data_IF_593966016276
#
_entry.id   IF_593966016276
#
_cell.length_a   1.000
_cell.length_b   1.000
_cell.length_c   1.000
_cell.angle_alpha   90.00
_cell.angle_beta   90.00
_cell.angle_gamma   90.00
#
_symmetry.space_group_name_H-M   'P 1'
#
loop_
_entity.id
_entity.type
_entity.pdbx_description
1 polymer ?
#
# COMPACT_ATOMS: atom_id res chain seq x y z
N UNK A 1 24.09 -19.47 -6.90
CA UNK A 1 24.47 -17.70 -6.16
C UNK A 1 23.66 -17.01 -6.20
N UNK A 2 23.11 -16.50 -5.05
CA UNK A 2 22.31 -14.84 -5.55
C UNK A 2 23.23 -13.89 -4.95
N UNK A 3 23.33 -12.70 -5.65
CA UNK A 3 24.16 -11.41 -4.84
C UNK A 3 22.89 -10.83 -4.01
N UNK A 4 23.13 -10.11 -2.89
CA UNK A 4 22.58 -9.57 -2.23
C UNK A 4 22.91 -7.78 -1.71
N UNK A 5 21.89 -7.13 -1.77
CA UNK A 5 21.88 -5.90 -1.83
C UNK A 5 21.64 -5.16 -0.52
N UNK A 6 22.21 -4.79 0.46
CA UNK A 6 21.51 -4.53 1.95
C UNK A 6 21.10 -3.15 1.47
N UNK A 7 19.91 -2.94 2.26
CA UNK A 7 19.61 -1.54 2.19
C UNK A 7 18.71 -1.14 3.18
N UNK A 8 17.83 0.00 3.49
CA UNK A 8 17.01 0.59 4.07
C UNK A 8 15.51 0.57 3.46
N UNK A 9 14.27 0.46 3.82
CA UNK A 9 13.28 0.72 2.85
C UNK A 9 12.05 0.70 4.27
N UNK A 10 10.85 0.92 3.54
CA UNK A 10 9.22 1.09 4.47
C UNK A 10 8.40 -0.13 3.77
N UNK A 11 7.58 -0.12 4.85
CA UNK A 11 6.63 -0.97 4.29
C UNK A 11 5.26 -0.28 4.35
N UNK A 12 4.68 -0.58 3.00
CA UNK A 12 3.64 0.47 2.48
C UNK A 12 2.15 -0.17 2.61
N UNK A 13 0.92 0.26 2.67
CA UNK A 13 -0.59 -0.54 1.86
C UNK A 13 -0.38 -0.88 0.53
N UNK A 14 -0.65 -1.81 -0.11
CA UNK A 14 -0.73 -1.71 -1.53
C UNK A 14 -1.74 -1.25 -1.62
N UNK A 15 -2.01 -0.68 -2.88
CA UNK A 15 -2.83 0.01 -3.53
C UNK A 15 -4.32 -0.63 -3.92
N UNK A 16 -5.51 0.29 -3.45
CA UNK A 16 -6.91 -0.84 -3.57
C UNK A 16 -6.60 -1.40 -1.76
N UNK A 17 -5.86 -1.82 -0.89
CA UNK A 17 -6.11 -2.06 0.36
C UNK A 17 -6.58 -1.07 1.31
N UNK A 18 -6.78 -0.06 1.23
CA UNK A 18 -6.75 1.11 1.80
C UNK A 18 -8.66 1.86 0.77
N UNK A 19 -9.31 2.60 1.65
CA UNK A 19 -10.23 2.98 1.58
C UNK A 19 -10.46 4.62 2.44
N UNK A 20 -10.76 5.73 1.97
CA UNK A 20 -11.34 6.81 2.55
C UNK A 20 -13.00 6.46 2.72
N UNK A 21 -13.15 6.95 3.90
CA UNK A 21 -14.16 7.23 4.34
C UNK A 21 -14.94 8.91 4.24
N UNK A 22 -15.14 9.25 3.30
CA UNK A 22 -15.88 10.31 3.12
C UNK A 22 -17.41 11.10 3.57
N UNK A 23 -17.67 12.25 3.83
CA UNK A 23 -18.78 13.04 3.76
C UNK A 23 -18.97 12.95 2.98
N UNK A 24 -20.60 12.49 2.54
CA UNK A 24 -21.41 12.53 1.67
C UNK A 24 -22.15 13.74 1.39
N UNK A 25 -22.56 13.95 2.84
CA UNK A 25 -23.18 15.60 2.68
C UNK A 25 -22.42 16.47 3.71
N UNK A 26 -22.47 17.75 3.59
CA UNK A 26 -21.83 18.85 4.73
C UNK A 26 -22.55 18.68 6.35
N UNK A 27 -22.08 18.89 6.91
CA UNK A 27 -22.74 18.66 8.57
C UNK A 27 -22.15 18.84 9.52
N UNK A 28 -22.24 18.15 10.75
CA UNK A 28 -21.97 18.33 11.94
C UNK A 28 -22.06 16.62 12.07
N UNK A 29 -20.83 16.32 12.69
CA UNK A 29 -20.32 14.37 12.80
C UNK A 29 -20.64 14.19 13.79
N UNK A 30 -21.53 13.09 13.94
CA UNK A 30 -21.49 12.20 15.06
C UNK A 30 -20.82 10.83 15.12
N UNK A 31 -20.69 10.28 15.81
CA UNK A 31 -19.93 8.50 16.14
C UNK A 31 -21.33 8.36 16.21
N UNK A 32 -21.18 6.85 15.61
CA UNK A 32 -22.52 5.94 15.28
C UNK A 32 -21.95 4.09 15.92
N UNK A 33 -22.52 3.53 16.80
CA UNK A 33 -22.33 2.64 17.58
C UNK A 33 -21.15 2.32 18.33
N UNK A 34 -20.39 1.82 17.93
CA UNK A 34 -18.99 1.32 18.89
C UNK A 34 -18.04 2.62 19.16
N UNK A 35 -17.45 2.26 19.91
CA UNK A 35 -16.31 3.67 20.23
C UNK A 35 -14.96 3.28 19.39
N UNK A 36 -15.41 3.98 18.21
CA UNK A 36 -14.07 4.16 17.12
C UNK A 36 -12.87 4.95 17.76
N UNK A 37 -11.50 3.82 17.24
CA UNK A 37 -10.02 4.14 17.64
C UNK A 37 -9.58 3.91 16.73
N UNK A 38 -8.31 4.19 16.35
CA UNK A 38 -6.99 3.82 15.41
C UNK A 38 -7.29 1.83 15.48
N UNK A 39 -7.02 1.08 14.70
CA UNK A 39 -7.13 -0.08 14.93
C UNK A 39 -8.15 -0.79 14.86
N UNK A 40 -9.74 -0.33 15.02
CA UNK A 40 -10.82 -1.04 15.65
C UNK A 40 -11.54 -1.50 14.51
N UNK A 41 -11.75 -3.18 14.14
CA UNK A 41 -12.16 -3.96 13.57
C UNK A 41 -13.38 -3.28 12.78
N UNK A 42 -13.77 -2.94 11.25
CA UNK A 42 -14.90 -2.78 10.99
C UNK A 42 -15.87 -3.74 9.51
N UNK A 43 -16.30 -3.92 9.64
CA UNK A 43 -17.36 -4.15 8.47
C UNK A 43 -17.72 -3.70 7.07
N UNK A 44 -17.41 -4.18 5.96
CA UNK A 44 -18.01 -3.48 4.64
C UNK A 44 -19.95 -3.22 5.07
N UNK A 45 -20.32 -2.15 5.18
CA UNK A 45 -21.44 -1.73 4.92
C UNK A 45 -21.78 -1.42 6.46
N UNK A 46 -20.88 -1.33 7.47
CA UNK A 46 -20.96 -0.78 8.62
C UNK A 46 -20.83 0.69 9.27
N UNK A 47 -22.06 1.35 9.66
CA UNK A 47 -21.72 2.71 10.06
C UNK A 47 -21.25 3.14 10.92
N UNK A 48 -20.43 4.03 10.90
CA UNK A 48 -19.47 4.53 11.30
C UNK A 48 -19.30 5.80 12.09
N UNK A 49 -20.24 6.66 10.87
CA UNK A 49 -20.27 8.25 11.42
C UNK A 49 -21.79 8.47 10.62
N UNK A 50 -22.18 9.81 11.18
CA UNK A 50 -23.64 10.16 10.61
C UNK A 50 -23.47 11.69 10.70
N UNK A 51 -23.86 12.48 9.20
CA UNK A 51 -23.50 13.09 9.35
C UNK A 51 -24.81 14.37 9.02
N UNK A 52 -25.04 15.34 10.43
CA UNK A 52 -26.26 16.04 10.20
C UNK A 52 -26.11 17.52 9.80
N UNK A 53 -26.95 17.72 9.18
CA UNK A 53 -27.44 19.76 8.09
C UNK A 53 -28.37 19.75 9.14
N UNK A 54 -28.96 19.56 10.00
CA UNK A 54 -30.10 20.24 10.92
C UNK A 54 -29.67 21.59 11.31
N UNK A 55 -28.55 21.20 11.46
CA UNK A 55 -28.02 22.68 12.50
C UNK A 55 -27.54 23.88 11.50
N UNK A 56 -27.44 23.51 10.56
CA UNK A 56 -26.66 24.65 9.75
C UNK A 56 -27.62 25.41 8.55
N UNK A 57 -26.89 26.62 8.31
CA UNK A 57 -27.71 27.73 8.21
C UNK A 57 -28.48 27.66 6.41
N UNK A 58 -27.86 26.46 5.72
CA UNK A 58 -28.68 25.91 4.50
C UNK A 58 -29.90 24.97 4.56
N UNK A 59 -29.63 24.63 6.07
CA UNK A 59 -30.87 23.33 6.68
C UNK A 59 -30.49 21.74 6.24
N UNK A 60 -31.37 21.30 6.68
CA UNK A 60 -31.48 19.65 6.16
C UNK A 60 -31.53 19.39 4.82
N UNK A 61 -30.13 18.83 3.94
CA UNK A 61 -30.55 18.20 2.74
C UNK A 61 -31.48 17.65 1.93
N UNK A 62 -31.67 16.23 3.07
CA UNK A 62 -33.02 14.99 2.98
C UNK A 62 -34.08 15.90 2.93
N UNK A 63 -34.58 17.29 3.96
CA UNK A 63 -35.40 17.76 3.95
C UNK A 63 -36.05 18.84 2.35
N UNK A 64 -34.90 19.28 1.96
CA UNK A 64 -35.06 20.00 0.92
C UNK A 64 -35.23 19.45 -0.25
N UNK A 65 -34.11 17.94 -0.66
CA UNK A 65 -34.52 17.14 -1.65
C UNK A 65 -36.20 16.64 -1.12
N UNK A 66 -36.66 16.42 -0.27
CA UNK A 66 -37.82 15.91 -0.49
C UNK A 66 -39.14 16.93 -0.84
N UNK A 67 -39.09 18.05 -0.45
CA UNK A 67 -39.47 18.83 -0.79
C UNK A 67 -39.49 19.17 -2.43
N UNK A 68 -38.36 19.23 -3.34
CA UNK A 68 -38.36 19.39 -4.32
C UNK A 68 -38.68 18.28 -5.34
N UNK A 69 -38.55 17.32 -4.82
CA UNK A 69 -39.45 15.38 -5.20
C UNK A 69 -40.35 16.25 -5.13
N UNK A 70 -41.24 16.52 -4.06
CA UNK A 70 -42.97 16.09 -3.93
C UNK A 70 -43.25 17.59 -4.61
N UNK A 71 -42.79 18.81 -4.75
CA UNK A 71 -43.21 20.13 -5.67
C UNK A 71 -42.94 19.51 -7.26
N UNK A 72 -41.86 18.56 -8.11
CA UNK A 72 -42.12 18.15 -9.32
C UNK A 72 -42.48 17.27 -9.42
N UNK A 73 -43.24 16.48 -8.40
CA UNK A 73 -44.39 15.81 -8.60
C UNK A 73 -45.56 16.00 -8.63
N UNK A 74 -45.47 16.95 -7.92
CA UNK A 74 -47.33 17.55 -7.93
C UNK A 74 -46.93 17.94 -9.63
N UNK A 75 -46.17 18.72 -9.84
CA UNK A 75 -46.23 19.18 -11.21
C UNK A 75 -45.97 18.33 -12.51
N UNK A 76 -45.68 17.22 -12.14
CA UNK A 76 -45.64 16.36 -13.27
C UNK A 76 -47.33 15.88 -13.63
N UNK A 77 -47.75 15.42 -12.22
CA UNK A 77 -49.43 15.11 -12.64
C UNK A 77 -50.00 15.79 -12.81
N UNK A 78 -49.96 16.94 -12.86
CA UNK A 78 -50.83 18.13 -13.47
C UNK A 78 -50.71 18.19 -14.77
N UNK A 79 -49.10 18.16 -15.19
CA UNK A 79 -48.91 17.86 -16.68
C UNK A 79 -49.94 16.80 -17.54
N UNK A 80 -49.48 15.55 -16.79
CA UNK A 80 -50.05 14.35 -17.06
C UNK A 80 -51.66 14.57 -17.21
N UNK A 81 -52.43 14.91 -16.49
CA UNK A 81 -53.84 14.94 -16.61
C UNK A 81 -54.06 16.03 -17.59
N UNK A 82 -53.40 17.05 -18.50
CA UNK A 82 -54.03 18.10 -18.91
C UNK A 82 -53.17 17.51 -20.12
N UNK A 83 -52.49 16.95 -20.59
CA UNK A 83 -51.50 16.54 -22.21
C UNK A 83 -52.57 15.63 -22.97
N UNK A 84 -53.59 15.20 -22.24
CA UNK A 84 -54.65 14.10 -23.20
C UNK A 84 -55.35 15.17 -23.90
N UNK A 85 -55.70 16.45 -23.05
CA UNK A 85 -56.83 17.51 -23.42
C UNK A 85 -55.98 18.42 -24.18
N UNK A 86 -54.38 18.68 -24.90
CA UNK A 86 -53.54 18.91 -25.25
C UNK A 86 -53.77 20.71 -25.02
N UNK A 87 -54.24 20.81 -23.52
CA UNK A 87 -53.81 22.32 -22.64
C UNK A 87 -52.40 22.36 -22.19
N UNK A 88 -51.71 21.30 -22.39
CA UNK A 88 -50.05 21.19 -21.91
C UNK A 88 -49.48 20.38 -23.21
N UNK A 89 -48.42 21.09 -23.97
CA UNK A 89 -48.17 20.87 -24.63
C UNK A 89 -47.04 19.50 -24.44
N UNK A 90 -46.89 18.69 -25.44
CA UNK A 90 -45.96 17.19 -24.73
C UNK A 90 -44.38 17.82 -24.65
N UNK A 91 -44.05 18.15 -25.65
CA UNK A 91 -42.67 19.12 -24.51
C UNK A 91 -42.50 19.47 -23.22
N UNK A 92 -43.50 20.16 -22.77
CA UNK A 92 -43.71 20.57 -21.70
C UNK A 92 -43.94 19.66 -20.28
N UNK A 93 -44.67 18.15 -21.25
CA UNK A 93 -45.34 16.95 -20.28
C UNK A 93 -43.70 16.36 -20.39
N UNK A 94 -43.43 16.19 -21.17
CA UNK A 94 -42.04 15.60 -20.94
C UNK A 94 -40.71 15.95 -20.34
N UNK A 95 -40.71 17.81 -20.45
CA UNK A 95 -39.45 18.51 -19.13
C UNK A 95 -39.98 18.61 -17.96
N UNK A 96 -41.75 17.91 -17.35
CA UNK A 96 -41.85 18.02 -16.31
C UNK A 96 -41.84 16.46 -15.76
N UNK A 97 -41.13 15.50 -16.72
CA UNK A 97 -41.87 14.15 -15.88
C UNK A 97 -39.64 13.96 -16.14
N UNK A 98 -39.24 14.28 -16.89
CA UNK A 98 -37.59 14.79 -16.65
C UNK A 98 -37.18 15.41 -15.24
N UNK A 99 -37.97 16.82 -14.65
CA UNK A 99 -38.10 17.28 -13.81
C UNK A 99 -38.33 16.20 -12.35
N UNK A 100 -38.89 15.22 -12.46
CA UNK A 100 -39.72 14.51 -11.38
C UNK A 100 -38.45 13.41 -11.56
N UNK A 101 -38.15 12.73 -12.81
CA UNK A 101 -37.14 11.44 -12.27
C UNK A 101 -35.99 12.22 -11.45
N UNK A 102 -35.60 13.13 -12.04
CA UNK A 102 -34.24 13.85 -11.64
C UNK A 102 -34.41 14.22 -9.68
N UNK A 103 -35.73 14.90 -9.56
CA UNK A 103 -35.65 15.39 -8.34
C UNK A 103 -36.20 13.90 -7.39
N UNK A 104 -36.91 12.87 -8.11
CA UNK A 104 -36.75 11.54 -7.30
C UNK A 104 -35.80 11.24 -7.07
N UNK A 105 -35.05 11.06 -7.97
CA UNK A 105 -33.29 10.13 -7.83
C UNK A 105 -32.42 10.79 -6.62
N UNK A 106 -32.53 12.07 -6.81
CA UNK A 106 -31.78 12.62 -5.79
C UNK A 106 -32.44 12.30 -4.37
N UNK A 107 -33.73 12.59 -4.19
CA UNK A 107 -34.38 12.37 -2.90
C UNK A 107 -34.04 11.18 -2.70
N UNK A 108 -33.93 10.06 -3.22
CA UNK A 108 -34.12 8.63 -2.56
C UNK A 108 -32.61 8.25 -2.53
N UNK A 109 -31.26 8.73 -3.01
CA UNK A 109 -30.04 8.93 -3.03
C UNK A 109 -29.70 9.19 -1.30
N UNK A 110 -30.68 10.32 -0.88
CA UNK A 110 -30.43 10.61 0.39
C UNK A 110 -31.44 10.11 1.44
N UNK A 111 -32.18 9.46 1.17
CA UNK A 111 -33.13 9.10 1.86
C UNK A 111 -32.68 7.91 2.31
N UNK A 112 -32.10 7.00 1.51
CA UNK A 112 -31.76 5.53 1.80
C UNK A 112 -30.80 5.49 2.95
N UNK A 113 -29.85 6.60 2.93
CA UNK A 113 -28.62 6.75 3.95
C UNK A 113 -28.86 7.62 5.14
N UNK A 114 -30.27 8.38 5.31
CA UNK A 114 -30.45 8.97 6.38
C UNK A 114 -31.34 8.44 7.78
N UNK A 115 -30.90 9.10 8.82
CA UNK A 115 -31.59 8.35 9.78
C UNK A 115 -31.94 9.64 11.15
N UNK A 116 -32.57 9.82 11.86
CA UNK A 116 -32.88 10.22 13.05
C UNK A 116 -31.94 10.98 13.47
N UNK A 117 -30.64 10.72 13.42
CA UNK A 117 -29.37 10.98 13.66
C UNK A 117 -28.28 11.93 12.40
N UNK A 118 -29.10 12.03 11.20
CA UNK A 118 -28.53 12.45 9.76
C UNK A 118 -28.07 11.46 8.58
N UNK A 119 -27.27 11.65 7.84
CA UNK A 119 -26.78 10.73 6.75
C UNK A 119 -25.51 9.88 7.45
N UNK A 120 -26.01 8.51 7.46
CA UNK A 120 -25.14 7.75 7.55
C UNK A 120 -23.95 7.52 6.58
N UNK A 121 -22.95 6.91 7.21
CA UNK A 121 -21.38 6.64 6.20
C UNK A 121 -21.26 5.22 6.62
N UNK A 122 -20.97 5.29 6.06
CA UNK A 122 -20.52 3.07 6.25
C UNK A 122 -19.04 3.01 5.81
N UNK A 123 -18.59 2.12 6.25
CA UNK A 123 -17.30 1.63 6.34
C UNK A 123 -17.32 0.93 4.40
N UNK A 124 -16.36 1.22 3.78
CA UNK A 124 -16.41 1.08 2.41
C UNK A 124 -16.25 -0.55 1.79
N UNK A 125 -15.30 -0.97 2.89
CA UNK A 125 -14.60 -2.37 2.52
C UNK A 125 -14.65 -2.74 4.53
N UNK A 126 -14.49 -3.95 4.51
CA UNK A 126 -13.93 -4.66 5.70
C UNK A 126 -12.72 -4.62 5.99
N UNK A 127 -11.87 -4.17 7.15
CA UNK A 127 -11.01 -3.93 7.46
C UNK A 127 -10.57 -3.53 8.82
N UNK A 128 -9.57 -2.39 9.18
CA UNK A 128 -9.36 -2.25 10.48
C UNK A 128 -9.43 -0.54 10.05
N UNK A 129 -9.93 0.55 10.76
CA UNK A 129 -9.65 1.65 10.68
C UNK A 129 -8.13 2.25 11.09
N UNK A 130 -7.65 2.78 10.41
CA UNK A 130 -5.84 3.62 10.67
C UNK A 130 -6.19 4.74 10.73
N UNK A 131 -6.83 5.42 10.44
CA UNK A 131 -6.80 6.93 10.59
C UNK A 131 -8.45 7.42 10.94
N UNK A 132 -8.15 8.18 12.06
CA UNK A 132 -10.07 9.29 12.36
C UNK A 132 -8.80 10.65 12.25
N UNK A 133 -9.71 11.36 11.02
CA UNK A 133 -9.46 12.56 10.66
C UNK A 133 -10.47 13.95 11.58
N UNK A 134 -11.64 13.45 12.13
CA UNK A 134 -12.20 14.33 12.52
C UNK A 134 -12.85 13.81 14.15
N UNK A 135 -13.25 14.67 14.77
CA UNK A 135 -13.74 14.45 16.20
C UNK A 135 -15.14 14.91 16.02
N UNK A 136 -15.83 13.84 17.25
CA UNK A 136 -17.55 14.09 17.22
C UNK A 136 -17.94 15.73 17.26
N UNK A 137 -18.46 16.12 17.00
CA UNK A 137 -19.42 17.61 17.15
C UNK A 137 -18.46 18.76 15.62
N UNK A 138 -17.66 17.89 15.04
CA UNK A 138 -17.02 18.58 14.27
C UNK A 138 -17.57 19.16 13.04
N UNK A 139 -17.66 20.10 12.62
CA UNK A 139 -18.35 20.63 11.28
C UNK A 139 -17.58 19.74 9.98
N UNK A 140 -18.41 19.62 9.14
CA UNK A 140 -17.03 18.53 7.77
C UNK A 140 -18.22 18.92 6.27
N UNK A 141 -17.42 19.29 5.59
CA UNK A 141 -17.71 19.40 3.79
C UNK A 141 -18.36 18.36 3.17
N UNK A 142 -18.72 18.32 2.11
CA UNK A 142 -18.73 16.81 1.03
C UNK A 142 -17.20 16.41 0.38
N UNK A 143 -17.54 15.68 0.95
CA UNK A 143 -15.65 14.72 0.46
C UNK A 143 -14.97 15.20 1.38
N UNK A 144 -15.09 15.54 2.32
CA UNK A 144 -14.06 15.74 3.40
C UNK A 144 -14.10 14.49 4.02
N UNK A 145 -12.64 14.04 4.20
CA UNK A 145 -12.21 12.32 4.57
C UNK A 145 -12.83 12.16 6.42
N UNK A 146 -13.09 11.81 6.66
CA UNK A 146 -13.86 11.46 8.56
C UNK A 146 -12.88 10.47 8.44
N UNK A 147 -12.25 9.13 8.01
CA UNK A 147 -11.75 8.37 8.12
C UNK A 147 -10.31 7.17 7.38
N UNK A 148 -9.80 6.04 7.46
CA UNK A 148 -9.09 5.61 6.25
C UNK A 148 -9.56 4.32 7.04
N UNK A 149 -9.50 3.43 6.03
CA UNK A 149 -10.37 1.97 6.70
C UNK A 149 -9.08 0.99 5.45
N UNK A 150 -8.70 0.17 6.34
CA UNK A 150 -7.35 -0.50 5.23
C UNK A 150 -7.77 -1.55 5.87
N UNK A 151 -7.25 -2.88 5.01
CA UNK A 151 -7.66 -4.40 4.68
C UNK A 151 -6.48 -5.02 5.53
N UNK A 152 -5.17 -4.20 5.19
CA UNK A 152 -3.48 -4.91 5.63
C UNK A 152 -3.65 -6.08 4.94
N UNK A 153 -4.18 -6.71 4.07
CA UNK A 153 -4.23 -7.76 3.54
C UNK A 153 -2.76 -7.91 2.36
N UNK A 154 -2.33 -7.13 1.16
CA UNK A 154 -1.67 -7.04 0.82
C UNK A 154 -0.59 -5.75 0.86
N UNK A 155 0.53 -6.14 1.07
CA UNK A 155 1.70 -4.61 1.46
C UNK A 155 2.66 -4.67 0.04
N UNK A 156 3.02 -3.42 0.11
CA UNK A 156 4.54 -2.90 -0.74
C UNK A 156 5.99 -2.79 0.19
N UNK A 157 6.49 -3.05 0.05
CA UNK A 157 8.20 -3.02 0.10
C UNK A 157 8.47 -2.11 -0.27
N UNK A 158 9.00 -1.05 -0.20
CA UNK A 158 9.67 0.04 -0.91
C UNK A 158 10.96 0.26 -0.24
N UNK A 159 12.12 -0.41 -1.43
CA UNK A 159 13.61 -0.12 -0.96
C UNK A 159 14.44 0.67 -1.44
N UNK A 160 15.00 1.57 -0.92
CA UNK A 160 15.71 2.77 -1.24
C UNK A 160 17.29 2.59 -1.76
N UNK A 161 17.30 1.96 -2.87
CA UNK A 161 18.91 1.46 -2.98
C UNK A 161 19.66 2.61 -3.84
N UNK A 162 20.87 3.01 -2.87
CA UNK A 162 21.95 3.79 -3.62
C UNK A 162 22.47 3.63 -5.32
N UNK A 163 22.17 4.51 -5.50
CA UNK A 163 22.74 5.11 -7.62
C UNK A 163 23.64 4.27 -7.95
N UNK A 164 24.53 4.10 -6.88
CA UNK A 164 26.00 3.13 -7.04
C UNK A 164 25.75 1.12 -7.40
N UNK A 165 24.46 1.22 -7.28
CA UNK A 165 23.81 -0.53 -7.51
C UNK A 165 22.91 -0.13 -9.04
N UNK A 166 22.90 0.77 -9.33
CA UNK A 166 22.05 0.58 -10.78
C UNK A 166 22.16 -0.33 -11.39
N UNK A 167 23.42 -0.75 -12.07
CA UNK A 167 23.78 -1.41 -12.78
C UNK A 167 23.14 -3.29 -11.85
N UNK A 168 22.92 -3.13 -11.26
CA UNK A 168 22.76 -4.42 -10.36
C UNK A 168 21.63 -4.90 -10.23
N UNK A 169 20.78 -3.80 -9.80
CA UNK A 169 19.33 -3.78 -10.01
C UNK A 169 18.19 -4.30 -10.76
N UNK A 170 18.78 -4.51 -12.10
CA UNK A 170 18.40 -5.18 -13.38
C UNK A 170 17.97 -6.57 -13.22
N UNK A 171 18.88 -7.11 -12.22
CA UNK A 171 19.36 -9.07 -12.34
C UNK A 171 18.43 -9.04 -10.63
N UNK A 172 17.82 -8.06 -10.11
CA UNK A 172 16.83 -8.11 -8.59
C UNK A 172 15.83 -8.66 -8.86
N UNK A 173 15.60 -10.20 -8.15
CA UNK A 173 14.18 -10.58 -8.55
C UNK A 173 13.48 -10.90 -7.62
N UNK A 174 14.24 -10.79 -6.29
CA UNK A 174 13.02 -10.77 -4.68
C UNK A 174 13.65 -10.28 -3.59
N UNK A 175 12.96 -9.69 -2.69
CA UNK A 175 13.89 -9.61 -1.28
C UNK A 175 13.55 -10.14 -0.61
N UNK A 176 14.42 -9.99 0.41
CA UNK A 176 13.84 -10.52 2.29
C UNK A 176 14.24 -9.32 2.73
N UNK A 177 13.37 -9.30 4.01
CA UNK A 177 13.35 -8.16 5.17
C UNK A 177 13.54 -8.37 6.36
N UNK A 178 13.67 -7.68 6.82
CA UNK A 178 13.89 -7.62 8.80
C UNK A 178 12.84 -6.56 9.74
N UNK A 179 11.88 -6.57 10.17
CA UNK A 179 10.96 -5.61 11.18
C UNK A 179 11.72 -5.50 12.35
N UNK A 180 11.86 -4.37 12.77
CA UNK A 180 13.29 -3.96 14.00
C UNK A 180 11.64 -4.53 15.22
N UNK A 181 10.60 -5.27 15.13
CA UNK A 181 9.61 -5.47 16.37
C UNK A 181 9.87 -7.39 16.78
N UNK A 182 10.33 -8.01 15.45
CA UNK A 182 10.28 -9.45 15.38
C UNK A 182 11.60 -10.16 15.38
N UNK A 183 12.66 -9.39 14.70
CA UNK A 183 14.13 -9.65 14.06
C UNK A 183 14.21 -11.14 13.66
N UNK A 184 12.86 -11.36 12.63
CA UNK A 184 13.14 -12.50 12.10
C UNK A 184 13.24 -11.85 10.70
N UNK A 185 13.73 -12.69 9.53
CA UNK A 185 14.23 -12.61 8.17
C UNK A 185 13.07 -13.42 7.44
N UNK A 186 12.19 -11.86 7.12
CA UNK A 186 10.97 -12.23 6.34
C UNK A 186 11.36 -12.53 4.69
N UNK A 187 11.15 -13.32 3.91
CA UNK A 187 11.04 -13.81 2.86
C UNK A 187 9.78 -13.75 1.91
N UNK A 188 10.37 -12.33 0.58
CA UNK A 188 9.12 -12.12 0.06
C UNK A 188 8.59 -13.38 -0.92
N UNK A 189 9.67 -14.92 -1.30
CA UNK A 189 8.78 -15.60 -2.00
C UNK A 189 8.08 -16.33 -1.25
N UNK A 190 7.68 -16.66 0.16
CA UNK A 190 6.98 -17.63 0.68
C UNK A 190 5.95 -16.21 1.21
N UNK A 191 5.87 -14.76 1.00
CA UNK A 191 4.44 -14.15 0.90
C UNK A 191 4.14 -14.08 -0.38
N UNK A 192 4.38 -14.74 -0.89
CA UNK A 192 4.14 -14.21 -2.59
C UNK A 192 4.28 -13.22 -3.58
N UNK A 193 5.30 -12.89 -2.94
CA UNK A 193 5.97 -11.40 -2.94
C UNK A 193 6.20 -11.59 -4.56
N UNK A 194 6.15 -10.09 -5.25
CA UNK A 194 6.54 -9.63 -6.69
C UNK A 194 7.04 -8.42 -6.85
N UNK A 195 8.25 -8.49 -7.89
CA UNK A 195 8.46 -6.88 -8.05
C UNK A 195 7.75 -6.16 -8.98
N UNK A 196 7.07 -4.77 -8.35
CA UNK A 196 6.14 -4.16 -9.36
C UNK A 196 7.55 -2.98 -10.06
N UNK A 197 7.96 -2.46 -9.95
CA UNK A 197 9.36 -1.24 -10.71
C UNK A 197 10.26 -1.70 -10.15
N UNK A 198 11.70 -0.96 -10.46
CA UNK A 198 12.46 -0.23 -9.92
C UNK A 198 12.48 1.17 -11.04
N UNK A 199 12.83 1.96 -10.12
CA UNK A 199 12.65 3.27 -10.28
C UNK A 199 13.30 3.64 -11.59
N UNK A 200 13.17 4.93 -12.17
CA UNK A 200 14.24 4.64 -13.62
C UNK A 200 14.61 6.40 -13.24
N UNK A 201 13.75 7.00 -12.33
CA UNK A 201 13.80 8.13 -12.10
C UNK A 201 14.08 8.66 -10.83
N UNK A 202 15.33 9.40 -10.18
CA UNK A 202 15.28 9.60 -8.77
C UNK A 202 14.62 11.55 -9.17
N UNK A 203 13.81 11.61 -8.32
CA UNK A 203 13.42 12.85 -7.95
C UNK A 203 14.67 13.80 -8.06
N UNK A 204 14.75 15.18 -8.78
CA UNK A 204 16.35 15.95 -8.43
C UNK A 204 16.40 16.00 -6.99
N UNK A 205 15.64 15.54 -5.64
CA UNK A 205 16.40 15.55 -4.38
C UNK A 205 16.47 14.79 -3.71
N UNK A 206 16.47 12.92 -5.19
CA UNK A 206 16.86 11.95 -4.51
C UNK A 206 18.25 11.16 -4.64
N UNK A 207 19.02 10.89 -4.05
CA UNK A 207 20.33 9.97 -4.40
C UNK A 207 19.83 8.47 -4.51
N UNK A 208 18.63 8.14 -4.50
CA UNK A 208 18.15 6.72 -3.85
C UNK A 208 17.06 6.13 -5.22
N UNK A 209 17.26 5.13 -5.87
CA UNK A 209 16.49 4.22 -6.89
C UNK A 209 15.53 3.55 -5.84
N UNK A 210 14.19 3.64 -5.86
CA UNK A 210 13.03 2.90 -5.51
C UNK A 210 13.12 1.63 -6.25
N UNK A 211 13.06 0.79 -5.88
CA UNK A 211 12.61 -0.57 -5.78
C UNK A 211 11.30 -1.18 -4.88
N UNK A 212 10.41 -1.50 -6.01
CA UNK A 212 9.13 -1.67 -4.78
C UNK A 212 8.71 -3.23 -5.29
N UNK A 213 8.26 -3.57 -4.02
CA UNK A 213 7.54 -5.47 -4.30
C UNK A 213 5.94 -5.01 -3.60
N UNK A 214 5.56 -6.03 -4.54
CA UNK A 214 3.95 -6.02 -3.61
C UNK A 214 4.12 -7.59 -2.85
N UNK A 215 3.52 -7.96 -1.84
CA UNK A 215 3.34 -9.07 -0.95
C UNK A 215 2.01 -9.42 -0.09
N UNK A 216 1.89 -10.71 0.29
CA UNK A 216 0.74 -10.95 0.95
C UNK A 216 0.49 -10.44 2.10
N UNK A 217 0.35 -10.23 3.07
CA UNK A 217 0.57 -10.03 4.33
C UNK A 217 -0.15 -11.09 5.19
N UNK A 218 1.01 -12.10 5.31
CA UNK A 218 0.32 -13.89 5.72
C UNK A 218 0.75 -13.87 7.17
N UNK A 219 1.48 -12.44 7.89
CA UNK A 219 1.18 -12.83 9.05
C UNK A 219 0.92 -11.09 10.16
N UNK A 220 1.90 -10.55 11.13
CA UNK A 220 1.00 -9.72 11.65
C UNK A 220 2.70 -8.37 11.07
N UNK A 221 2.71 -8.32 9.96
CA UNK A 221 3.46 -7.24 9.32
C UNK A 221 2.42 -5.97 9.42
N UNK A 222 3.14 -4.63 9.94
CA UNK A 222 2.77 -3.50 10.47
C UNK A 222 3.20 -2.74 9.13
N UNK A 223 2.17 -2.04 8.43
CA UNK A 223 1.81 -0.62 7.60
C UNK A 223 2.93 0.69 8.47
N UNK A 224 3.72 0.77 7.30
CA UNK A 224 4.45 1.92 7.69
C UNK A 224 5.64 1.59 8.93
N UNK A 225 6.09 0.27 8.73
CA UNK A 225 6.81 0.45 9.57
C UNK A 225 8.36 0.34 8.62
N UNK A 226 9.55 0.92 9.55
CA UNK A 226 11.06 0.45 8.80
C UNK A 226 11.60 -0.19 9.03
N UNK A 227 12.26 -1.07 7.78
CA UNK A 227 13.02 -2.40 7.63
C UNK A 227 13.95 -2.37 7.26
N UNK A 228 14.81 -3.41 7.48
CA UNK A 228 15.88 -3.77 6.52
C UNK A 228 16.01 -4.31 5.63
N UNK A 229 16.69 -4.57 4.58
CA UNK A 229 15.95 -4.76 3.67
C UNK A 229 16.56 -5.70 2.69
N UNK A 230 16.96 -6.80 1.78
CA UNK A 230 18.18 -7.51 1.40
C UNK A 230 17.66 -7.99 -0.05
N UNK A 231 18.19 -7.01 -0.94
CA UNK A 231 17.24 -7.17 -2.28
C UNK A 231 18.09 -8.33 -3.07
N UNK A 232 17.84 -9.62 -3.45
CA UNK A 232 18.07 -11.28 -3.85
C UNK A 232 17.81 -10.82 -5.37
N UNK A 233 19.08 -11.10 -6.35
CA UNK A 233 19.48 -11.22 -7.87
C UNK A 233 19.13 -12.29 -8.29
N UNK A 234 18.71 -12.71 -9.42
CA UNK A 234 18.63 -13.62 -9.99
C UNK A 234 19.84 -14.43 -9.57
N UNK A 235 19.76 -16.13 -9.39
CA UNK A 235 20.89 -16.89 -9.68
C UNK A 235 22.24 -16.94 -10.19
N UNK A 236 23.06 -16.38 -10.41
CA UNK A 236 23.84 -16.28 -11.05
C UNK A 236 24.58 -17.74 -11.21
N UNK A 237 24.30 -18.52 -12.28
CA UNK A 237 24.80 -19.75 -12.54
C UNK A 237 26.52 -20.25 -12.72
N UNK A 238 27.06 -21.75 -12.05
CA UNK A 238 28.39 -21.50 -12.63
C UNK A 238 29.09 -20.03 -11.74
N UNK A 239 28.50 -19.40 -11.05
CA UNK A 239 29.58 -18.76 -9.87
C UNK A 239 30.55 -19.83 -8.64
N UNK A 240 31.57 -19.22 -9.21
CA UNK A 240 32.88 -19.99 -8.18
C UNK A 240 32.46 -18.83 -6.80
N UNK A 241 32.48 -19.96 -6.02
CA UNK A 241 31.71 -18.97 -4.59
C UNK A 241 32.84 -19.52 -3.30
N UNK A 242 33.48 -18.69 -2.35
CA UNK A 242 33.47 -19.52 -1.17
C UNK A 242 33.13 -18.93 -0.42
N UNK A 243 33.25 -19.58 1.06
CA UNK A 243 32.93 -18.96 2.57
C UNK A 243 33.43 -17.76 3.04
N UNK A 244 32.87 -16.82 3.34
CA UNK A 244 33.53 -15.57 3.87
C UNK A 244 34.67 -15.92 4.64
N UNK A 245 34.37 -17.10 5.55
CA UNK A 245 35.29 -17.11 6.43
C UNK A 245 36.47 -17.65 6.30
N UNK A 246 36.80 -17.95 4.75
CA UNK A 246 37.85 -18.21 4.19
C UNK A 246 38.78 -17.70 2.97
N UNK A 247 38.04 -16.13 3.49
CA UNK A 247 39.05 -15.16 3.01
C UNK A 247 39.40 -14.25 4.02
N UNK A 248 40.92 -13.50 3.80
CA UNK A 248 41.71 -12.63 4.08
C UNK A 248 41.92 -11.47 3.84
N UNK A 249 41.90 -10.66 4.27
CA UNK A 249 42.17 -9.02 4.00
C UNK A 249 43.53 -8.94 4.31
N UNK A 250 44.36 -8.24 3.85
CA UNK A 250 45.78 -7.32 3.98
C UNK A 250 45.87 -6.45 3.38
N UNK A 251 46.21 -4.97 3.71
CA UNK A 251 46.20 -3.83 3.15
C UNK A 251 45.53 -3.77 2.18
N UNK A 252 44.24 -4.08 2.17
CA UNK A 252 43.29 -4.02 1.22
C UNK A 252 42.89 -5.12 -0.18
N UNK A 253 43.70 -6.22 -0.39
CA UNK A 253 43.72 -7.05 -0.87
C UNK A 253 43.33 -8.53 -0.25
N UNK A 254 42.73 -9.12 -0.68
CA UNK A 254 41.95 -9.93 -0.42
C UNK A 254 42.68 -11.50 -1.21
N UNK A 255 42.93 -12.18 0.07
CA UNK A 255 43.33 -13.85 -0.36
C UNK A 255 42.77 -14.51 0.52
N UNK A 256 42.89 -16.32 -0.37
CA UNK A 256 42.53 -17.50 -0.08
C UNK A 256 43.88 -18.16 0.45
N UNK A 257 43.92 -19.19 0.82
CA UNK A 257 44.41 -20.23 0.89
C UNK A 257 44.33 -21.83 0.47
N UNK A 258 44.81 -21.58 -0.61
CA UNK A 258 44.33 -22.99 -1.39
C UNK A 258 45.45 -23.90 -0.92
N UNK A 259 44.26 -25.39 -0.41
CA UNK A 259 45.93 -26.61 -0.53
C UNK A 259 46.25 -27.16 -1.60
N UNK A 260 47.91 -27.17 -1.47
CA UNK A 260 48.57 -28.05 -2.89
C UNK A 260 48.27 -29.69 -2.55
N UNK A 261 48.87 -29.70 -1.41
CA UNK A 261 49.07 -30.86 -0.79
C UNK A 261 48.90 -31.46 0.57
N UNK A 262 48.74 -32.30 1.38
CA UNK A 262 48.63 -33.06 3.00
C UNK A 262 49.10 -31.69 3.24
N UNK A 263 50.22 -31.13 3.41
CA UNK A 263 50.79 -30.31 4.04
C UNK A 263 50.96 -28.95 3.65
N UNK A 264 50.96 -28.54 2.50
CA UNK A 264 50.97 -27.50 1.22
C UNK A 264 50.00 -26.39 1.51
N UNK A 265 49.98 -25.44 1.90
CA UNK A 265 49.37 -24.19 1.66
C UNK A 265 49.59 -22.85 0.74
N UNK A 266 48.75 -22.66 -0.73
CA UNK A 266 49.59 -21.55 -0.81
C UNK A 266 48.29 -20.24 -1.10
N UNK A 267 49.04 -19.30 -0.26
CA UNK A 267 48.45 -17.67 0.24
C UNK A 267 48.42 -17.10 -1.68
N UNK A 268 46.55 -17.23 -2.27
CA UNK A 268 46.94 -16.63 -3.15
C UNK A 268 45.63 -15.51 -3.45
N UNK A 269 46.39 -14.20 -3.92
CA UNK A 269 45.37 -13.32 -4.23
C UNK A 269 44.14 -13.42 -4.83
N UNK A 270 42.86 -12.70 -4.49
CA UNK A 270 41.39 -13.02 -5.45
C UNK A 270 40.87 -12.09 -5.13
N UNK A 271 40.29 -11.76 -6.51
CA UNK A 271 39.34 -10.48 -6.29
C UNK A 271 37.96 -11.42 -6.55
N UNK A 272 37.35 -10.62 -5.20
CA UNK A 272 36.22 -10.33 -4.81
C UNK A 272 35.10 -10.06 -5.76
N UNK A 273 33.94 -10.51 -5.53
CA UNK A 273 32.93 -10.25 -6.23
C UNK A 273 31.43 -10.03 -4.90
N UNK A 274 30.33 -9.75 -5.21
CA UNK A 274 28.84 -9.80 -4.37
C UNK A 274 29.18 -10.96 -3.31
N UNK A 275 28.91 -10.78 -2.58
CA UNK A 275 28.82 -12.07 -1.03
C UNK A 275 26.86 -11.81 -0.75
N UNK A 276 26.74 -13.02 -0.48
CA UNK A 276 25.19 -13.20 0.36
C UNK A 276 24.99 -13.40 1.69
N UNK A 277 26.48 -12.77 2.40
CA UNK A 277 26.34 -12.80 4.05
C UNK A 277 26.88 -14.23 4.64
N UNK A 278 26.74 -14.98 3.87
CA UNK A 278 27.54 -16.42 3.94
C UNK A 278 28.86 -16.96 3.43
N UNK A 279 28.86 -16.19 2.24
CA UNK A 279 29.37 -16.82 0.81
C UNK A 279 30.10 -15.53 0.01
N UNK A 280 31.32 -15.80 -0.64
CA UNK A 280 31.51 -14.53 -1.55
C UNK A 280 31.74 -15.21 -2.78
N UNK A 281 31.15 -14.82 -3.81
CA UNK A 281 31.87 -14.92 -5.15
C UNK A 281 32.77 -14.28 -5.55
N UNK A 282 34.22 -15.37 -6.25
CA UNK A 282 35.44 -15.32 -6.69
C UNK A 282 35.36 -14.71 -7.57
N UNK A 283 35.72 -13.73 -8.56
CA UNK A 283 35.71 -12.61 -9.66
C UNK A 283 37.17 -13.84 -10.39
N UNK A 284 38.15 -13.97 -10.10
CA UNK A 284 39.16 -14.24 -10.37
C UNK A 284 40.43 -14.79 -9.55
N UNK A 285 41.38 -15.48 -9.56
CA UNK A 285 42.39 -15.58 -8.66
C UNK A 285 41.92 -17.37 -7.95
N UNK A 286 40.93 -18.21 -8.57
CA UNK A 286 40.79 -19.22 -7.51
C UNK A 286 40.13 -19.83 -8.98
N UNK A 287 40.22 -21.63 -8.84
CA UNK A 287 39.60 -22.37 -9.74
C UNK A 287 38.28 -23.15 -9.41
N UNK A 288 37.73 -24.22 -10.24
CA UNK A 288 36.90 -24.47 -9.69
C UNK A 288 37.65 -25.95 -9.58
N UNK A 289 36.73 -26.60 -7.85
CA UNK A 289 37.74 -27.88 -7.91
C UNK A 289 38.93 -28.09 -7.07
N UNK A 290 39.40 -26.59 -6.57
CA UNK A 290 40.30 -25.87 -5.81
C UNK A 290 39.93 -26.17 -3.99
N UNK A 291 40.68 -26.98 -3.58
CA UNK A 291 40.45 -26.79 -2.02
C UNK A 291 41.07 -25.72 -1.23
N UNK A 292 39.92 -24.84 -0.72
CA UNK A 292 40.28 -23.76 0.49
C UNK A 292 40.36 -24.12 1.83
N UNK A 293 41.06 -23.46 2.36
CA UNK A 293 41.07 -23.28 3.97
C UNK A 293 39.52 -22.47 4.35
N UNK A 294 38.81 -23.12 5.07
CA UNK A 294 37.53 -22.20 5.54
C UNK A 294 37.68 -21.99 7.37
N UNK A 295 38.25 -22.16 7.76
CA UNK A 295 38.86 -21.96 9.13
C UNK A 295 40.27 -21.71 9.54
N UNK A 296 40.59 -21.17 10.21
CA UNK A 296 42.45 -20.88 11.10
C UNK A 296 42.78 -19.82 10.14
N UNK A 297 41.97 -19.32 9.07
CA UNK A 297 43.13 -18.47 8.27
C UNK A 297 43.35 -17.56 8.88
N UNK A 298 43.51 -16.69 10.43
CA UNK A 298 43.65 -15.66 11.16
C UNK A 298 44.59 -16.41 11.71
N UNK A 299 45.80 -17.21 11.74
CA UNK A 299 46.85 -17.60 12.97
C UNK A 299 47.73 -17.35 12.09
#
# INVERSE_FOLDING_TARGET
FNEIIATGGRIMPAQGDEASVVAPVSGIVAFVGKKLADGTAVSKGERLFAVSSKEIAEGDYTVRAKAAFEQAKAAFERAEALVGDKIVSQAEYEQKRLDYENARTAYEALASKSSAQGTGVVAPMSGFVKNIAVSEGQFVEVGQTLATVSQNRRLVLRAEVSQRYLADLRNVSSANFRTPYDGRIHSLREMNGRLLSVGRNSDDASVFVPVTFEFDNTGDIVPGSFVEIYLVSTPVPDALTVPLSAVTEEQGVHYVFVRLDEEGYLKREVKLGADDGQSVRILSGLSAGETVVSRGVAQ
#
